data_IF_348188338718
#
_entry.id   IF_348188338718
#
_cell.length_a   1.000
_cell.length_b   1.000
_cell.length_c   1.000
_cell.angle_alpha   90.00
_cell.angle_beta   90.00
_cell.angle_gamma   90.00
#
_symmetry.space_group_name_H-M   'P 1'
#
loop_
_entity.id
_entity.type
_entity.pdbx_description
1 polymer ?
#
# COMPACT_ATOMS: atom_id res chain seq x y z
N UNK A 1 -41.00 15.13 -20.07
CA UNK A 1 -40.16 16.16 -20.14
C UNK A 1 -40.93 15.90 -18.70
N UNK A 2 -39.61 15.65 -17.35
CA UNK A 2 -39.77 15.76 -16.37
C UNK A 2 -41.14 15.44 -15.09
N UNK A 3 -40.98 14.25 -14.58
CA UNK A 3 -41.44 13.42 -13.58
C UNK A 3 -41.08 14.58 -11.95
N UNK A 4 -39.31 14.25 -12.44
CA UNK A 4 -39.07 14.82 -11.33
C UNK A 4 -37.81 16.07 -11.63
N UNK A 5 -37.64 16.77 -10.96
CA UNK A 5 -36.86 18.33 -11.20
C UNK A 5 -35.50 18.42 -9.89
N UNK A 6 -34.77 18.83 -10.27
CA UNK A 6 -33.27 19.22 -9.70
C UNK A 6 -33.57 19.63 -7.71
N UNK A 7 -33.45 18.99 -6.86
CA UNK A 7 -33.15 19.21 -5.60
C UNK A 7 -34.51 18.61 -5.05
N UNK A 8 -34.96 17.49 -5.72
CA UNK A 8 -36.04 16.62 -5.27
C UNK A 8 -35.73 15.26 -4.62
N UNK A 9 -36.37 15.06 -3.61
CA UNK A 9 -36.20 14.02 -2.64
C UNK A 9 -36.69 12.37 -3.58
N UNK A 10 -36.28 12.04 -4.49
CA UNK A 10 -36.08 10.69 -5.26
C UNK A 10 -36.09 9.83 -4.57
N UNK A 11 -36.97 8.51 -5.27
CA UNK A 11 -36.01 7.05 -4.44
C UNK A 11 -34.90 7.00 -5.43
N UNK A 12 -33.85 5.94 -4.92
CA UNK A 12 -32.81 5.41 -5.61
C UNK A 12 -33.27 4.41 -6.52
N UNK A 13 -32.34 4.86 -7.79
CA UNK A 13 -32.55 3.71 -9.48
C UNK A 13 -31.59 2.12 -8.75
N UNK A 14 -31.01 2.40 -7.72
CA UNK A 14 -30.16 1.50 -7.52
C UNK A 14 -30.49 0.45 -6.62
N UNK A 15 -31.25 0.60 -5.90
CA UNK A 15 -32.33 0.21 -4.57
C UNK A 15 -32.90 -1.13 -4.73
N UNK A 16 -33.97 -1.14 -6.15
CA UNK A 16 -34.06 -2.64 -6.32
C UNK A 16 -33.21 -3.73 -6.40
N UNK A 17 -32.24 -3.51 -7.07
CA UNK A 17 -31.14 -4.54 -7.24
C UNK A 17 -30.24 -4.76 -6.17
N UNK A 18 -29.87 -3.55 -5.04
CA UNK A 18 -29.26 -3.93 -4.01
C UNK A 18 -29.96 -4.55 -3.01
N UNK A 19 -31.28 -4.05 -2.93
CA UNK A 19 -32.17 -4.73 -1.59
C UNK A 19 -32.50 -5.91 -1.50
N UNK A 20 -32.11 -6.64 -3.06
CA UNK A 20 -32.78 -8.27 -3.44
C UNK A 20 -31.44 -9.02 -3.41
N UNK A 21 -30.43 -8.42 -3.22
CA UNK A 21 -28.93 -9.09 -3.52
C UNK A 21 -28.94 -9.60 -5.24
N UNK A 22 -29.47 -8.16 -6.32
CA UNK A 22 -28.74 -8.28 -7.55
C UNK A 22 -27.72 -7.35 -7.77
N UNK A 23 -26.86 -6.90 -6.97
CA UNK A 23 -26.00 -6.00 -6.74
C UNK A 23 -24.72 -7.22 -7.51
N UNK A 24 -23.95 -6.88 -8.26
CA UNK A 24 -22.80 -7.55 -8.95
C UNK A 24 -21.48 -6.57 -7.61
N UNK A 25 -20.88 -7.43 -6.95
CA UNK A 25 -19.64 -6.63 -6.21
C UNK A 25 -18.00 -7.63 -7.16
N UNK A 26 -17.19 -7.55 -6.70
CA UNK A 26 -15.97 -8.07 -7.27
C UNK A 26 -16.02 -9.43 -6.73
N UNK A 27 -16.53 -10.15 -5.48
CA UNK A 27 -16.37 -11.15 -5.15
C UNK A 27 -17.40 -11.88 -5.75
N UNK A 28 -18.23 -11.69 -6.17
CA UNK A 28 -19.91 -11.74 -6.74
C UNK A 28 -19.27 -12.51 -8.46
N UNK A 29 -18.48 -12.31 -8.57
CA UNK A 29 -17.76 -12.89 -10.10
C UNK A 29 -16.96 -13.83 -10.68
N UNK A 30 -17.59 -15.18 -11.08
CA UNK A 30 -16.83 -16.09 -10.91
C UNK A 30 -16.45 -16.50 -12.57
N UNK A 31 -15.22 -16.48 -12.92
CA UNK A 31 -14.92 -17.07 -14.32
C UNK A 31 -14.52 -18.55 -14.28
N UNK A 32 -14.48 -18.90 -15.87
CA UNK A 32 -14.55 -20.49 -16.08
C UNK A 32 -13.08 -20.47 -15.90
N UNK A 33 -12.57 -21.55 -15.08
CA UNK A 33 -11.00 -21.70 -14.41
C UNK A 33 -10.09 -20.75 -13.34
N UNK A 34 -11.55 -19.67 -13.19
CA UNK A 34 -10.45 -18.55 -11.93
C UNK A 34 -9.75 -19.03 -10.81
N UNK A 35 -8.56 -18.64 -11.04
CA UNK A 35 -7.72 -19.51 -9.46
C UNK A 35 -7.63 -17.58 -8.69
N UNK A 36 -7.17 -18.14 -7.66
CA UNK A 36 -7.54 -16.93 -5.91
C UNK A 36 -5.88 -16.61 -5.69
N UNK A 37 -5.78 -15.43 -5.66
CA UNK A 37 -4.40 -15.17 -4.83
C UNK A 37 -4.50 -14.79 -3.63
N UNK A 38 -3.30 -15.19 -3.01
CA UNK A 38 -3.18 -14.74 -1.72
C UNK A 38 -2.02 -13.86 -1.49
N UNK A 39 -1.51 -12.66 -0.85
CA UNK A 39 -0.21 -12.11 -0.21
C UNK A 39 0.28 -12.68 0.94
N UNK A 40 1.04 -13.76 1.20
CA UNK A 40 1.81 -13.75 2.52
C UNK A 40 2.54 -12.32 2.83
N UNK A 41 2.07 -11.56 4.17
CA UNK A 41 2.53 -10.46 4.29
C UNK A 41 3.65 -10.45 5.22
N UNK A 42 4.38 -9.39 5.63
CA UNK A 42 5.24 -9.44 6.55
C UNK A 42 4.87 -9.03 8.10
N UNK A 43 5.13 -10.07 9.09
CA UNK A 43 4.81 -9.95 10.56
C UNK A 43 5.82 -8.79 11.56
N UNK A 44 6.97 -8.16 10.45
CA UNK A 44 7.97 -7.58 10.85
C UNK A 44 7.76 -5.83 10.80
N UNK A 45 7.73 -4.96 11.18
CA UNK A 45 8.09 -3.33 11.19
C UNK A 45 9.36 -2.78 10.31
N UNK A 46 10.74 -3.64 10.01
CA UNK A 46 11.25 -3.55 9.79
C UNK A 46 12.39 -4.98 9.73
N UNK A 47 13.11 -5.56 8.86
CA UNK A 47 13.78 -7.15 8.91
C UNK A 47 14.68 -7.28 7.19
N UNK A 48 15.91 -7.08 7.36
CA UNK A 48 16.24 -8.03 6.16
C UNK A 48 15.33 -9.16 6.21
N UNK A 49 15.51 -9.53 4.43
CA UNK A 49 14.80 -10.94 4.41
C UNK A 49 15.98 -11.72 3.90
N UNK A 50 16.01 -12.94 4.70
CA UNK A 50 17.48 -13.90 4.53
C UNK A 50 16.84 -15.26 3.40
N UNK A 51 15.88 -15.76 3.43
CA UNK A 51 15.72 -16.30 2.84
C UNK A 51 14.21 -16.85 2.72
N UNK A 52 13.16 -16.84 1.75
CA UNK A 52 12.13 -17.22 1.50
C UNK A 52 11.97 -18.59 0.33
N UNK A 53 11.56 -20.05 1.55
CA UNK A 53 11.66 -20.87 1.15
C UNK A 53 9.86 -21.18 0.61
N UNK A 54 10.03 -21.69 -0.35
CA UNK A 54 8.40 -22.12 -0.93
C UNK A 54 8.40 -23.43 -1.26
N UNK A 55 9.06 -24.10 -1.49
CA UNK A 55 8.91 -25.17 -1.68
C UNK A 55 8.32 -26.17 -1.44
N UNK A 56 7.54 -26.35 -0.44
CA UNK A 56 6.47 -26.94 0.39
C UNK A 56 5.02 -26.35 0.07
N UNK A 57 5.38 -24.84 -0.31
CA UNK A 57 3.57 -24.21 -0.72
C UNK A 57 3.68 -24.60 -2.07
N UNK A 58 4.57 -24.55 -3.09
CA UNK A 58 4.30 -24.96 -4.93
C UNK A 58 3.99 -26.28 -4.50
N UNK A 59 4.65 -27.61 -3.29
CA UNK A 59 3.79 -28.57 -3.73
C UNK A 59 2.46 -29.11 -2.89
N UNK A 60 1.75 -27.76 -2.62
CA UNK A 60 0.56 -27.96 -1.83
C UNK A 60 -0.64 -28.74 -2.99
N UNK A 61 -1.41 -28.96 -2.50
CA UNK A 61 -2.90 -29.43 -3.80
C UNK A 61 -3.38 -27.95 -4.12
N UNK A 62 -3.60 -28.27 -4.89
CA UNK A 62 -4.21 -27.21 -6.08
C UNK A 62 -3.48 -25.97 -6.27
N UNK A 63 -2.25 -25.64 -5.38
CA UNK A 63 -1.20 -24.34 -6.28
C UNK A 63 -0.78 -24.56 -7.47
N UNK A 64 -1.40 -23.22 -7.44
CA UNK A 64 -0.65 -22.90 -9.51
C UNK A 64 0.83 -22.37 -9.59
N UNK A 65 0.37 -21.42 -8.61
CA UNK A 65 2.44 -20.92 -8.71
C UNK A 65 2.33 -20.31 -7.32
N UNK A 66 3.57 -19.96 -7.04
CA UNK A 66 3.91 -19.03 -5.77
C UNK A 66 5.16 -17.84 -6.31
N UNK A 67 4.59 -17.00 -6.45
CA UNK A 67 5.68 -15.53 -7.05
C UNK A 67 6.30 -15.30 -5.38
N UNK A 68 7.13 -14.64 -5.63
CA UNK A 68 8.20 -14.10 -4.64
C UNK A 68 8.78 -12.66 -5.06
N UNK A 69 9.58 -11.87 -3.93
CA UNK A 69 10.70 -10.75 -4.53
C UNK A 69 11.51 -11.65 -6.14
N UNK A 70 11.52 -12.13 -6.07
CA UNK A 70 12.72 -12.76 -6.80
C UNK A 70 12.39 -12.81 -8.37
N UNK A 71 11.24 -13.38 -8.13
CA UNK A 71 10.36 -13.73 -9.51
C UNK A 71 10.01 -11.53 -10.51
N UNK A 72 9.60 -11.19 -8.82
CA UNK A 72 9.38 -9.19 -9.42
C UNK A 72 10.57 -8.68 -10.34
N UNK A 73 11.55 -8.90 -9.20
CA UNK A 73 13.18 -8.71 -9.74
C UNK A 73 13.13 -9.30 -11.26
N UNK A 74 13.68 -10.31 -11.39
CA UNK A 74 13.63 -11.12 -12.48
C UNK A 74 12.97 -10.41 -14.17
N UNK A 75 11.58 -9.96 -13.73
CA UNK A 75 10.89 -9.53 -14.54
C UNK A 75 11.10 -8.59 -14.82
N UNK A 76 12.14 -7.48 -14.48
CA UNK A 76 12.35 -6.04 -14.27
C UNK A 76 11.22 -5.01 -14.32
N UNK A 77 9.48 -4.98 -13.84
CA UNK A 77 8.91 -4.52 -13.93
C UNK A 77 8.80 -3.04 -12.55
N UNK A 78 10.11 -2.95 -12.08
CA UNK A 78 10.27 -1.61 -11.44
C UNK A 78 9.73 -1.40 -9.99
N UNK A 79 9.40 0.04 -9.49
CA UNK A 79 8.50 0.33 -8.68
C UNK A 79 7.29 0.96 -9.13
N UNK A 80 6.30 0.75 -8.29
CA UNK A 80 4.67 1.12 -8.24
C UNK A 80 4.88 2.50 -7.35
N UNK A 81 5.50 3.70 -8.11
CA UNK A 81 5.15 4.83 -7.32
C UNK A 81 4.37 5.56 -7.18
N UNK A 82 3.65 6.42 -6.25
CA UNK A 82 3.15 7.22 -6.34
C UNK A 82 3.76 8.68 -6.77
N UNK A 83 3.50 8.99 -8.18
CA UNK A 83 4.04 9.78 -8.78
C UNK A 83 3.97 11.43 -8.68
N UNK A 84 4.63 12.09 -7.99
CA UNK A 84 4.42 13.67 -7.61
C UNK A 84 6.04 14.84 -8.22
N UNK A 85 5.97 14.76 -9.09
CA UNK A 85 7.41 15.31 -9.70
C UNK A 85 7.55 16.95 -9.26
N UNK A 86 6.73 17.20 -8.99
CA UNK A 86 7.05 18.78 -8.24
C UNK A 86 7.19 19.26 -6.80
N UNK A 87 7.70 18.25 -6.14
CA UNK A 87 8.34 18.44 -4.50
C UNK A 87 9.99 18.43 -4.25
N UNK A 88 10.27 18.73 -4.13
CA UNK A 88 11.53 19.22 -3.77
C UNK A 88 12.06 18.55 -2.28
N UNK A 89 13.40 18.78 -2.22
CA UNK A 89 14.21 17.77 -1.06
C UNK A 89 14.20 19.74 0.02
N UNK A 90 14.62 19.70 1.13
CA UNK A 90 15.24 20.51 1.76
C UNK A 90 16.27 21.43 0.60
N UNK A 91 17.02 20.34 0.63
CA UNK A 91 18.50 21.07 -0.35
C UNK A 91 18.45 21.64 -1.90
N UNK A 92 16.55 21.30 -2.00
CA UNK A 92 16.20 21.59 -3.89
C UNK A 92 16.51 20.62 -4.84
N UNK A 93 17.35 19.07 -4.29
CA UNK A 93 17.06 18.09 -5.01
C UNK A 93 15.50 17.64 -5.45
N UNK A 94 15.16 16.59 -5.91
CA UNK A 94 14.41 16.11 -6.24
C UNK A 94 13.42 15.60 -5.77
N UNK A 95 12.31 15.22 -5.60
CA UNK A 95 11.86 14.28 -3.83
C UNK A 95 12.45 13.14 -4.26
N UNK A 96 12.33 12.24 -2.96
CA UNK A 96 13.33 11.03 -2.85
C UNK A 96 11.57 10.33 -2.95
N UNK A 97 11.72 9.28 -3.98
CA UNK A 97 10.51 8.02 -4.27
C UNK A 97 11.45 6.90 -4.17
N UNK A 98 11.24 6.29 -2.61
CA UNK A 98 11.42 5.14 -2.26
C UNK A 98 11.00 4.32 -3.47
N UNK A 99 12.02 2.53 -3.56
CA UNK A 99 11.57 1.59 -4.56
C UNK A 99 10.53 1.01 -3.84
N UNK A 100 9.60 0.57 -4.47
CA UNK A 100 8.06 0.29 -4.13
C UNK A 100 7.30 -1.02 -5.00
N UNK A 101 8.27 -2.13 -4.85
CA UNK A 101 7.91 -3.30 -5.52
C UNK A 101 6.59 -4.32 -5.34
N UNK A 102 6.01 -4.68 -5.76
CA UNK A 102 4.58 -5.10 -5.42
C UNK A 102 5.06 -6.63 -4.85
N UNK A 103 6.02 -7.26 -4.53
CA UNK A 103 6.87 -8.23 -4.05
C UNK A 103 8.15 -7.54 -3.32
N UNK A 104 8.45 -7.38 -1.86
CA UNK A 104 9.46 -7.22 -1.43
C UNK A 104 11.04 -8.54 -1.48
N UNK A 105 11.97 -8.30 -1.66
CA UNK A 105 12.97 -9.46 -2.05
C UNK A 105 14.14 -9.31 -1.05
N UNK A 106 14.29 -8.18 -0.69
CA UNK A 106 15.26 -7.83 -0.07
C UNK A 106 14.99 -7.32 1.80
N UNK A 107 14.41 -6.72 1.70
CA UNK A 107 13.83 -6.05 3.21
C UNK A 107 12.23 -5.29 3.61
N UNK A 108 12.34 -6.00 4.34
CA UNK A 108 10.87 -5.86 4.27
C UNK A 108 11.06 -4.34 5.51
N UNK A 109 10.36 -3.10 5.54
CA UNK A 109 10.21 -1.76 6.18
C UNK A 109 8.76 -1.12 6.77
N UNK A 110 7.90 -2.48 6.42
CA UNK A 110 6.16 -2.44 7.08
C UNK A 110 5.89 -3.49 8.11
N UNK A 111 5.27 -3.46 8.61
CA UNK A 111 4.29 -4.38 8.62
C UNK A 111 3.00 -4.53 7.85
N UNK A 112 2.89 -5.57 6.99
CA UNK A 112 2.11 -6.22 5.72
C UNK A 112 2.56 -5.76 4.94
N UNK A 113 3.80 -5.83 4.58
CA UNK A 113 4.78 -6.01 3.65
C UNK A 113 4.91 -7.29 2.69
N UNK A 114 4.64 -7.12 1.27
CA UNK A 114 3.89 -8.16 0.23
C UNK A 114 5.55 -9.19 0.16
N UNK A 115 5.50 -10.15 0.52
CA UNK A 115 6.69 -10.88 0.53
C UNK A 115 6.85 -12.25 -0.61
N UNK A 116 5.83 -13.01 -0.50
CA UNK A 116 5.08 -13.91 -1.53
C UNK A 116 3.71 -13.85 -1.96
N UNK A 117 3.63 -14.35 -2.93
CA UNK A 117 1.94 -14.11 -3.77
C UNK A 117 1.65 -16.17 -3.97
N UNK A 118 0.56 -16.09 -3.32
CA UNK A 118 0.21 -17.80 -3.77
C UNK A 118 -0.97 -17.52 -4.50
N UNK A 119 -1.03 -18.21 -5.94
CA UNK A 119 -1.91 -18.67 -6.50
C UNK A 119 -2.35 -20.12 -6.51
N UNK A 120 -3.93 -19.92 -6.27
CA UNK A 120 -4.33 -21.77 -6.09
C UNK A 120 -5.61 -21.52 -6.73
N UNK A 121 -6.14 -23.31 -6.84
CA UNK A 121 -7.72 -22.72 -7.30
C UNK A 121 -8.58 -22.84 -6.67
N UNK A 122 -8.68 -22.53 -5.38
CA UNK A 122 -9.64 -22.53 -4.02
C UNK A 122 -8.53 -20.93 -3.27
N UNK A 123 -9.76 -20.15 -2.41
CA UNK A 123 -9.59 -19.25 -1.73
C UNK A 123 -8.80 -19.86 -0.71
N UNK A 124 -9.58 -21.42 -0.25
CA UNK A 124 -8.76 -21.75 1.11
C UNK A 124 -7.18 -22.71 0.82
N UNK A 125 -7.18 -23.21 0.06
CA UNK A 125 -5.69 -23.71 -0.95
C UNK A 125 -4.57 -22.31 -0.92
N UNK A 126 -4.86 -21.14 -1.65
CA UNK A 126 -4.13 -20.18 -1.62
C UNK A 126 -3.57 -19.80 -0.22
N UNK A 127 -4.73 -19.81 1.36
CA UNK A 127 -4.16 -19.69 2.69
C UNK A 127 -3.56 -21.00 3.13
N UNK A 128 -3.89 -21.42 2.87
CA UNK A 128 -3.13 -22.65 3.63
C UNK A 128 -1.81 -23.14 3.23
N UNK A 129 -1.29 -23.02 1.35
CA UNK A 129 -0.08 -22.86 1.20
C UNK A 129 0.24 -21.72 1.67
N UNK A 130 -0.14 -20.62 1.63
CA UNK A 130 1.17 -19.21 2.06
C UNK A 130 1.34 -19.54 3.55
N UNK A 131 0.80 -20.26 4.76
CA UNK A 131 1.50 -20.59 5.92
C UNK A 131 2.44 -22.06 5.99
N UNK A 132 2.53 -22.35 4.79
CA UNK A 132 3.60 -23.25 4.13
C UNK A 132 5.26 -22.61 4.45
N UNK A 133 5.12 -21.56 3.82
CA UNK A 133 6.07 -20.37 3.45
C UNK A 133 6.89 -20.28 4.69
N UNK A 134 8.16 -20.45 4.49
CA UNK A 134 9.42 -20.31 5.53
C UNK A 134 10.01 -19.06 5.31
N UNK A 135 9.93 -18.14 5.69
CA UNK A 135 10.83 -16.87 5.76
C UNK A 135 11.83 -16.50 6.93
N UNK A 136 13.13 -16.49 6.60
CA UNK A 136 14.27 -16.07 7.77
C UNK A 136 13.99 -14.40 7.41
N UNK A 137 14.36 -14.25 8.61
CA UNK A 137 13.99 -12.70 8.94
C UNK A 137 15.46 -12.45 9.95
N UNK A 138 16.08 -10.85 9.91
CA UNK A 138 16.78 -10.74 10.20
C UNK A 138 15.84 -9.28 11.14
N UNK A 139 15.50 -9.21 12.35
CA UNK A 139 14.44 -8.07 12.63
C UNK A 139 15.89 -6.57 12.44
N UNK A 140 15.48 -5.66 12.54
CA UNK A 140 16.02 -4.40 12.50
C UNK A 140 15.45 -2.90 12.99
N UNK A 141 16.16 -2.32 13.84
CA UNK A 141 15.58 -1.14 14.67
C UNK A 141 14.55 -0.53 13.59
N UNK A 142 13.50 -0.33 13.82
CA UNK A 142 12.01 0.16 12.83
C UNK A 142 12.05 1.84 13.79
N UNK A 143 11.42 2.93 13.55
CA UNK A 143 11.07 4.11 13.99
C UNK A 143 9.36 4.47 13.13
N UNK A 144 8.21 4.58 14.41
CA UNK A 144 6.94 4.85 14.58
C UNK A 144 6.48 6.09 14.38
N UNK A 145 7.27 6.85 15.06
CA UNK A 145 6.95 8.38 15.39
C UNK A 145 7.79 8.99 14.32
N UNK A 146 7.31 9.78 13.61
CA UNK A 146 7.71 11.31 12.67
C UNK A 146 8.62 11.66 13.58
N UNK A 147 8.43 12.46 14.60
CA UNK A 147 9.56 13.17 15.35
C UNK A 147 11.06 12.31 15.62
N UNK A 148 10.79 11.35 15.80
CA UNK A 148 12.08 9.98 16.08
C UNK A 148 12.70 9.97 14.33
N UNK A 149 11.70 10.10 13.78
CA UNK A 149 12.03 9.52 12.06
C UNK A 149 13.58 10.61 12.19
N UNK A 150 12.90 11.46 12.21
CA UNK A 150 13.90 13.08 11.79
C UNK A 150 14.85 13.56 12.51
N UNK A 151 15.10 12.93 13.73
CA UNK A 151 16.19 13.03 14.97
C UNK A 151 17.31 12.61 14.49
N UNK A 152 18.41 13.65 14.89
CA UNK A 152 19.69 13.13 14.57
C UNK A 152 19.83 11.45 14.92
N UNK A 153 20.55 10.58 14.07
CA UNK A 153 20.87 9.21 14.68
C UNK A 153 19.56 8.17 14.47
N UNK A 154 18.31 8.55 13.86
CA UNK A 154 17.49 8.17 13.66
C UNK A 154 17.41 7.02 12.58
N UNK A 155 17.37 5.18 12.97
CA UNK A 155 17.67 4.31 11.61
C UNK A 155 16.77 4.40 10.37
N UNK A 156 17.91 4.83 9.29
CA UNK A 156 17.11 5.16 8.16
C UNK A 156 16.04 4.46 7.72
N UNK A 157 15.15 4.52 7.06
CA UNK A 157 14.05 3.32 6.62
C UNK A 157 14.58 2.34 5.16
N UNK A 158 15.21 3.73 4.57
CA UNK A 158 15.95 3.76 3.02
C UNK A 158 17.40 4.02 3.12
N UNK A 159 18.17 2.63 3.02
CA UNK A 159 19.69 2.83 3.20
C UNK A 159 20.03 3.88 1.59
N UNK A 160 19.30 4.09 0.74
CA UNK A 160 19.85 4.62 -0.49
C UNK A 160 19.50 6.60 -0.15
N UNK A 161 18.77 6.79 0.67
CA UNK A 161 18.28 8.05 1.67
C UNK A 161 18.91 8.75 2.44
N UNK A 162 19.88 9.55 2.78
CA UNK A 162 20.44 10.15 3.11
C UNK A 162 19.95 10.23 4.53
N UNK A 163 18.63 10.60 4.73
CA UNK A 163 17.97 10.80 5.97
C UNK A 163 16.21 10.25 5.65
N UNK A 164 15.30 10.23 6.49
CA UNK A 164 13.87 9.83 6.44
C UNK A 164 13.34 11.10 5.90
N UNK A 165 13.43 12.16 4.93
CA UNK A 165 12.88 12.82 4.32
C UNK A 165 12.56 12.77 3.13
N UNK A 166 11.29 12.34 2.91
CA UNK A 166 11.00 12.65 1.16
C UNK A 166 11.29 13.96 0.18
N UNK A 167 10.43 14.48 0.71
CA UNK A 167 10.56 16.19 0.45
C UNK A 167 9.60 17.27 1.58
N UNK A 168 9.92 18.91 1.63
CA UNK A 168 9.57 19.78 2.21
C UNK A 168 8.86 20.21 1.07
N UNK A 169 7.38 21.17 1.65
CA UNK A 169 6.50 22.16 1.08
C UNK A 169 6.26 23.18 1.60
N UNK A 170 6.82 24.24 1.66
CA UNK A 170 6.29 25.54 2.42
C UNK A 170 5.71 26.52 0.89
N UNK A 171 4.33 26.87 1.60
CA UNK A 171 3.81 27.63 0.85
C UNK A 171 3.12 29.13 1.73
N UNK A 172 3.55 29.99 1.11
CA UNK A 172 3.24 31.96 2.00
C UNK A 172 4.44 32.56 2.22
N UNK A 173 4.34 33.57 2.52
CA UNK A 173 5.15 34.34 2.85
C UNK A 173 5.35 34.43 4.31
N UNK A 174 6.74 34.00 4.84
CA UNK A 174 7.73 33.68 5.94
C UNK A 174 7.64 35.02 6.72
N UNK A 175 8.21 35.82 5.83
CA UNK A 175 8.66 37.30 6.44
C UNK A 175 7.80 37.65 6.60
N UNK A 176 6.86 37.94 6.09
CA UNK A 176 5.36 38.93 6.44
C UNK A 176 4.51 38.12 7.60
N UNK A 177 4.49 36.96 7.86
CA UNK A 177 4.08 35.91 8.86
C UNK A 177 4.77 35.96 10.31
N UNK A 178 6.27 36.20 10.01
CA UNK A 178 7.06 36.85 11.10
C UNK A 178 6.70 37.57 11.41
N UNK A 179 6.72 38.97 10.89
CA UNK A 179 6.46 40.49 11.51
C UNK A 179 5.05 40.37 11.89
N UNK A 180 4.23 39.60 11.61
CA UNK A 180 2.88 39.93 12.22
C UNK A 180 2.93 38.99 13.59
N UNK A 181 3.47 38.06 13.47
CA UNK A 181 3.68 36.95 15.19
C UNK A 181 4.79 38.14 16.03
N UNK A 182 5.60 38.67 15.56
CA UNK A 182 6.44 39.67 16.53
C UNK A 182 5.80 40.74 16.86
N UNK A 183 5.03 41.57 16.28
CA UNK A 183 3.54 42.42 16.68
C UNK A 183 2.38 42.12 17.34
N UNK A 184 2.04 40.90 17.58
CA UNK A 184 0.89 40.03 18.10
C UNK A 184 0.93 40.53 19.02
N UNK A 185 -0.07 41.33 19.84
CA UNK A 185 -0.38 41.51 21.63
C UNK A 185 -0.79 40.01 22.36
N UNK A 186 -1.10 39.12 21.67
CA UNK A 186 -1.34 37.80 22.22
C UNK A 186 -1.22 36.46 20.86
N UNK A 187 0.06 35.36 21.67
CA UNK A 187 -0.02 34.00 20.69
C UNK A 187 -0.39 33.51 21.49
N UNK A 188 -0.88 32.09 20.41
CA UNK A 188 -1.23 31.25 21.33
C UNK A 188 -0.43 29.86 20.59
N UNK A 189 0.31 29.16 21.05
CA UNK A 189 0.50 27.90 20.49
C UNK A 189 -0.14 26.69 20.52
N UNK A 190 -0.40 25.64 19.91
CA UNK A 190 -0.99 24.54 20.15
C UNK A 190 -0.34 23.41 19.36
N UNK A 191 -0.36 22.00 19.69
CA UNK A 191 0.24 21.04 18.73
C UNK A 191 -0.94 20.21 19.06
N UNK A 192 -1.40 19.78 17.60
CA UNK A 192 -2.27 18.95 17.09
C UNK A 192 -1.93 18.09 16.23
N UNK A 193 -2.76 16.77 17.16
CA UNK A 193 -2.27 15.45 16.20
C UNK A 193 -3.08 15.00 15.61
N UNK A 194 -3.34 15.21 13.60
CA UNK A 194 -3.99 14.65 13.09
C UNK A 194 -3.83 13.15 13.23
N UNK A 195 -4.73 12.20 13.35
CA UNK A 195 -4.51 10.54 13.85
C UNK A 195 -4.10 10.18 12.08
N UNK A 196 -3.39 9.16 12.70
CA UNK A 196 -3.65 8.33 10.77
C UNK A 196 -4.87 7.41 10.93
N UNK A 197 -6.01 7.65 10.13
CA UNK A 197 -7.54 7.44 10.09
C UNK A 197 -7.13 6.49 8.23
N UNK A 198 -7.99 5.25 8.10
CA UNK A 198 -8.41 4.79 7.20
C UNK A 198 -9.96 4.80 6.99
N UNK A 199 -10.40 4.29 5.79
CA UNK A 199 -11.77 4.52 5.30
C UNK A 199 -12.40 3.23 5.62
N UNK A 200 -11.86 2.08 5.79
CA UNK A 200 -12.38 0.69 6.41
C UNK A 200 -13.40 0.51 4.90
N UNK A 201 -13.73 0.83 4.38
CA UNK A 201 -14.60 0.35 3.09
C UNK A 201 -15.03 -1.23 3.52
N UNK A 202 -16.69 -1.46 3.47
CA UNK A 202 -17.24 -2.53 3.95
C UNK A 202 -16.59 -3.74 2.68
N UNK A 203 -16.64 -3.43 1.28
CA UNK A 203 -16.00 -4.03 0.14
C UNK A 203 -14.46 -3.65 0.97
N UNK A 204 -13.81 -4.93 0.99
CA UNK A 204 -12.43 -4.60 0.42
C UNK A 204 -11.60 -4.42 -0.88
N UNK A 205 -10.65 -3.94 -1.11
CA UNK A 205 -9.97 -3.70 -2.45
C UNK A 205 -9.88 -5.19 -2.85
N UNK A 206 -9.76 -5.55 -4.30
CA UNK A 206 -9.74 -6.91 -5.15
C UNK A 206 -9.54 -6.53 -6.57
N UNK A 207 -9.05 -7.20 -7.48
CA UNK A 207 -9.21 -7.47 -8.59
C UNK A 207 -9.12 -8.36 -9.09
N UNK A 208 -9.87 -8.91 -10.57
CA UNK A 208 -9.88 -9.70 -11.54
C UNK A 208 -9.47 -9.55 -12.62
N UNK A 209 -8.17 -10.62 -12.73
CA UNK A 209 -7.40 -10.46 -14.26
C UNK A 209 -8.07 -11.24 -14.97
N UNK A 210 -8.38 -11.23 -15.99
CA UNK A 210 -8.71 -12.21 -17.57
C UNK A 210 -7.64 -11.49 -18.60
N UNK A 211 -6.77 -12.70 -19.40
CA UNK A 211 -5.68 -12.89 -20.04
C UNK A 211 -5.92 -13.17 -21.24
N UNK A 212 -6.68 -13.05 -22.52
CA UNK A 212 -7.10 -13.59 -23.62
C UNK A 212 -6.09 -12.79 -24.83
N UNK A 213 -5.11 -13.59 -25.16
CA UNK A 213 -4.07 -13.75 -26.08
C UNK A 213 -4.32 -13.26 -27.66
N UNK A 214 -6.03 -13.35 -28.33
CA UNK A 214 -6.20 -12.31 -28.79
C UNK A 214 -6.77 -11.21 -28.98
N UNK A 215 -6.70 -10.47 -27.42
CA UNK A 215 -6.78 -8.93 -27.45
C UNK A 215 -5.91 -8.34 -26.80
N UNK A 216 -4.73 -8.78 -26.52
CA UNK A 216 -3.66 -8.14 -26.01
C UNK A 216 -2.49 -8.98 -26.87
#
# INVERSE_FOLDING_TARGET
MGEFAVGQSVPREEDPRLLTGGGEFLDDVNLRGQAWGYVLRSPHAKADILSVDVSAAEAAPGVVRVLTGADWAAENYGSLPCEDATKKRPDGSPIYHPYHPALVADQVKMVGDPVAFVVAETPAQARDAAEMIVVDYRPLPAVAHLEDAVAAGAPLVWADCADNISFVEEKGDADAVAAAFDKADHVVRQKLINNRVTAVAMEPRGCLGDYDPRQD
#
